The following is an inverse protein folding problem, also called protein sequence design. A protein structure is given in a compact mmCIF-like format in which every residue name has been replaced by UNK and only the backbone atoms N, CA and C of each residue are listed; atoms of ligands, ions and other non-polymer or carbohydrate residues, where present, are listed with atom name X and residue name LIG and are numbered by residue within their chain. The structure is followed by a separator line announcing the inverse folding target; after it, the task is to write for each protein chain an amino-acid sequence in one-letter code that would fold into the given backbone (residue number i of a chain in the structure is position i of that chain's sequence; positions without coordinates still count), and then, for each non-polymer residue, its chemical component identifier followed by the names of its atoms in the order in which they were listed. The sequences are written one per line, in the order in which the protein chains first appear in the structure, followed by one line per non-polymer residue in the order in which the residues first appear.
data_IF_073615132938
#
_entry.id   IF_073615132938
#
_cell.length_a   1.000
_cell.length_b   1.000
_cell.length_c   1.000
_cell.angle_alpha   90.00
_cell.angle_beta   90.00
_cell.angle_gamma   90.00
#
_symmetry.space_group_name_H-M   'P 1'
#
loop_
_entity.id
_entity.type
_entity.pdbx_description
1 polymer ?
#
# COMPACT_ATOMS: atom_id res chain seq x y z
N UNK A 1 -14.85 16.55 -39.82
CA UNK A 1 -14.53 15.39 -39.43
C UNK A 1 -13.71 15.07 -38.03
N UNK A 2 -14.48 15.43 -36.84
CA UNK A 2 -13.83 15.58 -35.58
C UNK A 2 -12.97 14.36 -35.08
N UNK A 3 -11.92 14.56 -34.20
CA UNK A 3 -10.75 13.77 -34.21
C UNK A 3 -11.04 13.26 -32.77
N UNK A 4 -11.81 12.59 -31.91
CA UNK A 4 -11.98 12.15 -30.96
C UNK A 4 -10.97 11.73 -30.43
N UNK A 5 -9.90 12.23 -29.97
CA UNK A 5 -8.76 11.80 -29.48
C UNK A 5 -9.70 10.85 -28.09
N UNK A 6 -8.96 9.68 -27.74
CA UNK A 6 -9.58 8.97 -26.60
C UNK A 6 -8.64 9.52 -25.47
N UNK A 7 -9.93 9.85 -24.43
CA UNK A 7 -9.34 10.53 -23.33
C UNK A 7 -8.91 8.82 -22.75
N UNK A 8 -7.79 8.89 -22.25
CA UNK A 8 -7.63 7.63 -21.90
C UNK A 8 -7.45 7.93 -20.33
N UNK A 9 -8.12 7.18 -19.71
CA UNK A 9 -8.35 7.26 -18.38
C UNK A 9 -7.24 6.17 -17.81
N UNK A 10 -6.47 7.16 -16.76
CA UNK A 10 -5.26 6.47 -16.32
C UNK A 10 -5.40 5.50 -15.33
N UNK A 11 -4.94 4.34 -15.54
CA UNK A 11 -5.02 3.31 -14.27
C UNK A 11 -5.44 3.85 -12.81
N UNK A 12 -6.90 3.24 -12.17
CA UNK A 12 -6.69 4.10 -10.68
C UNK A 12 -6.31 2.82 -9.79
N UNK A 13 -5.75 3.14 -8.92
CA UNK A 13 -5.81 2.06 -7.94
C UNK A 13 -5.96 2.27 -6.79
N UNK A 14 -5.94 1.06 -5.89
CA UNK A 14 -6.70 1.01 -4.29
C UNK A 14 -5.42 1.49 -3.42
N UNK A 15 -6.41 2.27 -2.20
CA UNK A 15 -5.56 3.37 -1.63
C UNK A 15 -4.30 2.26 -0.88
N UNK A 16 -4.32 1.14 -0.74
CA UNK A 16 -3.57 0.22 -0.04
C UNK A 16 -2.09 0.08 -0.98
N UNK A 17 -2.66 0.05 -2.29
CA UNK A 17 -1.35 -0.17 -3.73
C UNK A 17 -1.16 1.70 -3.80
N UNK A 18 0.18 2.29 -3.17
CA UNK A 18 0.35 3.73 -3.17
C UNK A 18 2.02 3.93 -2.84
N UNK A 19 2.51 4.96 -2.66
CA UNK A 19 3.65 5.58 -2.97
C UNK A 19 4.04 5.14 -0.80
N UNK A 20 4.95 4.31 -0.77
CA UNK A 20 5.61 4.32 0.83
C UNK A 20 4.49 3.01 0.95
N UNK A 21 4.20 2.00 0.22
CA UNK A 21 3.75 0.35 0.36
C UNK A 21 5.23 -0.30 1.00
N UNK A 22 4.41 -1.44 1.36
CA UNK A 22 5.59 -2.42 1.55
C UNK A 22 4.55 -3.51 1.21
N UNK A 23 5.46 -4.76 0.17
CA UNK A 23 5.02 -5.68 0.18
C UNK A 23 5.80 -6.99 0.38
N UNK A 24 5.25 -7.95 0.51
CA UNK A 24 5.45 -9.25 1.35
C UNK A 24 6.66 -9.50 0.60
N UNK A 25 8.08 -9.88 1.22
CA UNK A 25 9.24 -10.70 0.84
C UNK A 25 8.75 -12.18 0.29
N UNK A 26 9.89 -12.49 -0.66
CA UNK A 26 10.02 -13.96 -1.55
C UNK A 26 8.89 -14.43 -1.93
N UNK A 27 7.68 -13.86 -2.05
CA UNK A 27 6.57 -14.56 -2.86
C UNK A 27 5.62 -13.71 -4.08
N UNK A 28 4.64 -14.17 -4.33
CA UNK A 28 4.33 -13.40 -5.42
C UNK A 28 3.00 -12.70 -4.98
N UNK A 29 3.11 -11.66 -5.14
CA UNK A 29 1.94 -10.54 -4.53
C UNK A 29 1.75 -9.79 -5.66
N UNK A 30 -0.29 -9.45 -5.45
CA UNK A 30 -0.99 -9.61 -6.13
C UNK A 30 -0.87 -7.83 -6.43
N UNK A 31 -0.77 -7.42 -7.18
CA UNK A 31 -1.20 -5.82 -7.67
C UNK A 31 -2.29 -5.98 -8.16
N UNK A 32 -3.62 -4.98 -8.42
CA UNK A 32 -4.84 -5.13 -8.76
C UNK A 32 -4.92 -3.64 -8.97
N UNK A 33 -5.91 -3.08 -9.72
CA UNK A 33 -6.86 -2.11 -9.61
C UNK A 33 -8.13 -1.75 -10.77
N UNK A 34 -8.31 -0.60 -11.59
CA UNK A 34 -9.27 -0.22 -12.08
C UNK A 34 -8.58 0.87 -13.92
N UNK A 35 -9.01 0.41 -15.00
CA UNK A 35 -8.30 0.68 -15.90
C UNK A 35 -9.55 0.61 -17.13
N UNK A 36 -9.48 1.71 -17.69
CA UNK A 36 -10.52 1.25 -19.56
C UNK A 36 -10.36 -0.46 -19.34
N UNK A 37 -11.83 -0.74 -20.02
CA UNK A 37 -11.94 -2.45 -20.21
C UNK A 37 -11.20 -2.35 -21.57
N UNK A 38 -10.55 -4.18 -21.46
CA UNK A 38 -9.57 -4.34 -22.53
C UNK A 38 -8.46 -3.45 -22.77
N UNK A 39 -7.88 -3.57 -21.74
CA UNK A 39 -6.62 -2.48 -22.02
C UNK A 39 -5.57 -3.04 -21.79
N UNK A 40 -4.54 -3.03 -22.16
CA UNK A 40 -3.31 -3.56 -21.97
C UNK A 40 -2.62 -3.39 -20.97
N UNK A 41 -2.40 -3.76 -19.91
CA UNK A 41 -1.29 -3.21 -18.44
C UNK A 41 -0.80 -3.70 -18.41
N UNK A 42 0.76 -3.13 -18.45
CA UNK A 42 2.18 -3.55 -18.03
C UNK A 42 2.32 -2.67 -16.75
N UNK A 43 2.95 -3.87 -15.74
CA UNK A 43 3.75 -3.78 -14.59
C UNK A 43 5.22 -3.68 -14.86
N UNK A 44 6.22 -2.85 -14.32
CA UNK A 44 7.61 -2.84 -14.64
C UNK A 44 7.98 -2.24 -12.78
N UNK A 45 9.04 -3.76 -12.47
CA UNK A 45 9.16 -3.46 -11.00
C UNK A 45 10.55 -3.29 -11.48
N UNK A 46 11.40 -2.39 -10.52
CA UNK A 46 12.89 -1.85 -10.42
C UNK A 46 13.66 -3.01 -9.66
N UNK A 47 13.55 -3.81 -8.70
CA UNK A 47 14.28 -5.04 -8.20
C UNK A 47 14.75 -5.75 -9.31
N UNK A 48 13.80 -6.54 -10.22
CA UNK A 48 14.60 -7.13 -10.91
C UNK A 48 13.87 -6.63 -12.94
N UNK A 49 13.62 -5.61 -13.06
CA UNK A 49 13.81 -4.77 -14.17
C UNK A 49 12.46 -5.65 -15.38
N UNK A 50 11.58 -6.53 -14.41
CA UNK A 50 10.91 -7.12 -15.13
C UNK A 50 9.69 -6.66 -15.69
N UNK A 51 9.62 -6.46 -16.79
CA UNK A 51 7.91 -5.99 -17.24
C UNK A 51 6.50 -7.62 -17.17
N UNK A 52 5.31 -7.36 -16.40
CA UNK A 52 4.50 -8.00 -16.42
C UNK A 52 3.53 -7.76 -16.76
N UNK A 53 2.89 -8.33 -17.76
CA UNK A 53 1.30 -8.00 -18.43
C UNK A 53 0.03 -8.50 -18.00
N UNK A 54 -1.40 -7.94 -17.92
CA UNK A 54 -2.02 -8.24 -17.58
C UNK A 54 -3.00 -7.57 -18.68
N UNK A 55 -4.18 -8.12 -18.81
CA UNK A 55 -4.98 -7.21 -19.59
C UNK A 55 -6.82 -6.83 -18.42
N UNK A 56 -6.90 -5.81 -18.74
CA UNK A 56 -8.30 -5.82 -17.77
C UNK A 56 -9.69 -5.95 -18.45
N UNK A 57 -10.64 -6.32 -17.34
CA UNK A 57 -11.97 -7.41 -17.72
C UNK A 57 -13.10 -6.33 -18.24
N UNK A 58 -14.13 -7.22 -18.79
CA UNK A 58 -15.20 -5.95 -19.12
C UNK A 58 -15.40 -4.83 -18.25
N UNK A 59 -15.26 -5.19 -16.92
CA UNK A 59 -15.57 -4.36 -15.95
C UNK A 59 -14.60 -3.07 -15.30
N UNK A 60 -13.39 -2.97 -15.95
CA UNK A 60 -12.54 -2.57 -15.78
C UNK A 60 -11.68 -3.04 -15.11
N UNK A 61 -11.93 -4.20 -14.19
CA UNK A 61 -10.93 -4.51 -13.07
C UNK A 61 -9.38 -5.20 -13.98
N UNK A 62 -8.63 -5.22 -13.26
CA UNK A 62 -7.14 -5.73 -13.05
C UNK A 62 -6.52 -6.40 -12.24
N UNK A 63 -5.78 -7.29 -12.47
CA UNK A 63 -5.43 -8.28 -11.62
C UNK A 63 -3.62 -8.87 -12.36
N UNK A 64 -2.75 -8.51 -11.30
CA UNK A 64 -1.41 -9.21 -11.90
C UNK A 64 -0.23 -9.45 -10.60
N UNK A 65 -0.08 -11.24 -10.67
CA UNK A 65 0.76 -11.14 -10.20
C UNK A 65 2.50 -10.75 -10.00
N UNK A 66 3.25 -10.51 -9.44
CA UNK A 66 4.91 -9.93 -9.18
C UNK A 66 5.43 -10.71 -8.55
N UNK A 67 6.24 -11.25 -9.00
CA UNK A 67 7.56 -11.68 -7.68
C UNK A 67 8.11 -10.87 -7.02
N UNK A 68 8.45 -10.94 -5.57
CA UNK A 68 9.24 -10.32 -4.80
C UNK A 68 10.28 -10.94 -4.67
N UNK A 69 11.55 -10.23 -4.40
CA UNK A 69 12.43 -10.87 -3.65
C UNK A 69 12.60 -10.73 -2.09
N UNK A 70 13.95 -10.90 -1.27
CA UNK A 70 13.91 -10.85 -0.19
C UNK A 70 13.93 -9.01 -0.01
N UNK A 71 13.78 -8.45 1.48
CA UNK A 71 13.29 -7.55 1.90
C UNK A 71 14.82 -6.64 1.83
N UNK A 72 14.26 -5.30 0.85
CA UNK A 72 15.00 -4.02 0.90
C UNK A 72 14.44 -3.22 -0.05
N UNK A 73 15.03 -2.30 -0.12
CA UNK A 73 13.95 -1.07 -0.84
C UNK A 73 14.67 0.22 -0.20
N UNK A 74 14.77 1.46 -1.33
CA UNK A 74 13.34 1.87 -1.72
C UNK A 74 13.55 1.13 -3.14
N UNK A 75 11.87 0.84 -3.51
CA UNK A 75 12.05 0.20 -4.73
C UNK A 75 10.81 0.95 -5.96
N UNK A 76 10.62 1.45 -7.03
CA UNK A 76 9.57 1.70 -8.18
C UNK A 76 8.95 1.00 -8.09
N UNK A 77 7.94 1.22 -8.72
CA UNK A 77 6.46 0.00 -9.62
C UNK A 77 5.98 1.08 -10.81
N UNK A 78 6.18 1.08 -11.66
CA UNK A 78 5.56 1.68 -12.96
C UNK A 78 4.49 1.07 -13.57
N UNK A 79 3.40 1.51 -13.62
CA UNK A 79 1.81 0.75 -14.12
C UNK A 79 1.55 1.75 -15.44
N UNK A 80 1.46 0.92 -16.26
CA UNK A 80 1.15 1.32 -17.59
C UNK A 80 -0.01 1.14 -18.47
N UNK A 81 -0.84 1.85 -19.10
CA UNK A 81 -2.54 1.42 -19.89
C UNK A 81 -1.97 2.75 -20.52
N UNK A 82 -1.37 3.41 -21.03
CA UNK A 82 -1.14 4.78 -22.30
C UNK A 82 -0.37 5.67 -21.80
N UNK A 83 -0.80 5.76 -20.16
CA UNK A 83 0.01 6.90 -19.18
C UNK A 83 0.45 6.35 -18.07
N UNK A 84 1.84 6.77 -17.75
CA UNK A 84 2.31 5.89 -16.89
C UNK A 84 2.19 6.42 -15.02
N UNK A 85 1.81 5.49 -14.39
CA UNK A 85 1.71 5.86 -13.32
C UNK A 85 2.68 5.33 -12.29
N UNK A 86 3.58 5.85 -11.69
CA UNK A 86 4.74 5.45 -10.76
C UNK A 86 4.71 5.40 -9.28
N UNK A 87 4.93 4.46 -8.84
CA UNK A 87 4.56 4.29 -7.20
C UNK A 87 6.50 4.64 -6.92
N UNK A 88 6.36 4.93 -5.94
CA UNK A 88 7.80 5.59 -5.25
C UNK A 88 8.18 5.02 -3.72
N UNK A 89 9.04 4.55 -3.11
CA UNK A 89 9.51 4.48 -2.13
C UNK A 89 9.10 3.09 -1.86
N UNK A 90 8.81 1.76 -2.31
CA UNK A 90 8.38 0.84 -2.14
C UNK A 90 9.31 0.29 -1.39
N UNK A 91 8.69 -0.26 -0.09
CA UNK A 91 10.04 -1.36 0.64
C UNK A 91 9.20 -2.83 0.19
N UNK A 92 10.17 -3.67 0.11
CA UNK A 92 9.68 -5.43 0.26
C UNK A 92 10.48 -5.53 1.67
N UNK A 93 9.56 -6.72 2.60
CA UNK A 93 9.29 -6.63 3.79
C UNK A 93 8.68 -7.92 4.47
N UNK A 94 8.19 -7.77 5.73
CA UNK A 94 7.33 -8.40 6.26
C UNK A 94 6.31 -7.91 6.56
N UNK A 95 5.19 -8.40 5.99
CA UNK A 95 3.98 -7.75 6.03
C UNK A 95 2.42 -8.02 7.30
N UNK A 96 2.13 -6.99 7.70
CA UNK A 96 1.58 -8.00 9.11
C UNK A 96 -0.04 -7.61 9.23
N UNK A 97 -1.19 -8.32 9.45
CA UNK A 97 -2.32 -7.60 9.91
C UNK A 97 -2.31 -7.89 11.17
N UNK A 98 -3.09 -6.23 11.61
CA UNK A 98 -2.72 -6.81 13.07
C UNK A 98 -4.38 -5.72 12.98
N UNK A 99 -5.19 -6.95 13.44
CA UNK A 99 -6.70 -6.76 14.06
C UNK A 99 -7.35 -7.02 15.51
N UNK A 100 -8.12 -6.71 16.20
CA UNK A 100 -8.33 -6.80 17.07
C UNK A 100 -9.97 -6.15 17.52
N UNK A 101 -10.17 -5.85 19.08
CA UNK A 101 -10.90 -4.96 19.82
C UNK A 101 -10.62 -3.63 20.13
N UNK A 102 -10.99 -3.10 21.36
CA UNK A 102 -10.06 -1.91 22.18
C UNK A 102 -8.77 -1.60 22.22
N UNK A 103 -7.89 -3.25 22.59
CA UNK A 103 -6.61 -2.50 23.07
C UNK A 103 -6.03 -2.52 21.39
N UNK A 104 -6.32 -2.89 20.58
CA UNK A 104 -5.78 -3.23 19.49
C UNK A 104 -5.70 -1.76 18.90
N UNK A 105 -6.70 -1.00 18.97
CA UNK A 105 -7.30 0.37 18.79
C UNK A 105 -6.59 1.36 19.70
N UNK A 106 -6.43 0.95 20.72
CA UNK A 106 -5.67 1.73 21.65
C UNK A 106 -4.69 2.59 21.22
N UNK A 107 -4.48 4.00 21.25
CA UNK A 107 -3.14 4.69 20.07
C UNK A 107 -1.62 4.57 21.51
N UNK A 108 -1.06 4.68 20.74
CA UNK A 108 0.45 5.04 20.94
C UNK A 108 0.72 6.22 21.83
N UNK A 109 0.00 7.54 21.88
CA UNK A 109 -0.82 8.93 22.57
C UNK A 109 -1.31 8.13 23.67
N UNK A 110 -1.91 7.29 24.26
CA UNK A 110 -2.31 6.78 25.33
C UNK A 110 -1.15 6.23 26.44
N UNK A 111 -0.22 5.63 25.67
CA UNK A 111 0.71 5.14 26.58
C UNK A 111 1.96 5.66 26.67
N UNK A 112 2.54 6.92 26.27
CA UNK A 112 3.53 7.53 25.65
C UNK A 112 3.86 7.97 27.34
N UNK A 113 2.97 8.45 28.32
CA UNK A 113 3.71 8.45 29.71
C UNK A 113 4.62 7.76 30.57
N UNK A 114 4.11 6.20 30.31
CA UNK A 114 4.39 4.78 30.38
C UNK A 114 6.28 4.74 30.06
N UNK A 115 6.17 4.89 28.12
CA UNK A 115 7.11 4.61 27.48
C UNK A 115 7.35 5.43 26.34
N UNK A 116 7.79 6.85 27.09
CA UNK A 116 8.36 8.06 26.61
C UNK A 116 9.89 7.71 25.92
N UNK A 117 10.58 6.90 26.71
CA UNK A 117 11.99 6.81 26.24
C UNK A 117 12.01 6.17 24.85
N UNK A 118 10.94 4.66 25.10
CA UNK A 118 11.25 3.68 23.92
C UNK A 118 10.83 4.42 22.45
N UNK A 119 9.55 5.49 22.70
CA UNK A 119 8.78 6.40 21.69
C UNK A 119 9.69 7.00 21.33
N UNK A 120 10.74 7.59 21.99
CA UNK A 120 11.32 8.85 21.46
C UNK A 120 12.34 8.40 21.31
N UNK A 121 13.51 7.75 21.50
CA UNK A 121 14.13 7.23 20.87
C UNK A 121 14.80 6.61 19.86
N UNK A 122 14.06 6.20 19.22
CA UNK A 122 14.29 5.40 18.32
C UNK A 122 13.97 5.85 16.69
N UNK A 123 15.26 6.43 16.37
CA UNK A 123 15.03 7.05 14.83
C UNK A 123 15.06 6.12 13.59
N UNK A 124 15.70 4.82 14.16
CA UNK A 124 15.58 3.51 13.60
C UNK A 124 14.41 2.83 12.48
N UNK A 125 12.71 3.60 12.83
CA UNK A 125 11.86 2.83 12.39
C UNK A 125 11.34 3.97 10.98
N UNK A 126 12.51 4.28 10.29
CA UNK A 126 11.52 4.93 8.82
C UNK A 126 11.93 3.56 7.89
N UNK A 127 12.12 2.68 8.31
CA UNK A 127 11.77 1.19 7.34
C UNK A 127 10.97 0.68 7.62
N UNK A 128 10.22 0.96 9.09
CA UNK A 128 8.53 0.21 9.17
C UNK A 128 7.44 1.34 8.85
N UNK A 129 6.88 0.81 8.41
CA UNK A 129 5.93 1.25 7.34
C UNK A 129 4.17 0.81 7.99
N UNK A 130 3.03 1.55 8.61
CA UNK A 130 2.12 1.11 8.21
C UNK A 130 0.45 1.93 8.03
N UNK A 131 -0.32 0.96 8.31
CA UNK A 131 -1.59 1.59 7.49
C UNK A 131 -2.66 1.60 8.36
N UNK A 132 -3.67 2.72 9.16
CA UNK A 132 -4.50 2.96 9.60
C UNK A 132 -5.50 2.58 9.40
N UNK A 133 -6.45 1.71 9.35
CA UNK A 133 -7.69 1.97 8.50
C UNK A 133 -8.97 2.62 9.36
N UNK A 134 -9.62 3.45 8.93
CA UNK A 134 -10.67 4.18 9.47
C UNK A 134 -11.44 2.86 10.72
N UNK A 135 -12.36 3.42 11.52
CA UNK A 135 -13.97 2.97 11.60
C UNK A 135 -14.73 3.73 10.88
N UNK A 136 -14.73 1.99 10.02
CA UNK A 136 -16.04 2.37 8.99
C UNK A 136 -16.77 1.11 8.71
N UNK A 137 -18.34 1.66 9.05
CA UNK A 137 -19.24 0.42 9.06
C UNK A 137 -19.93 0.27 7.99
N UNK A 138 -19.90 -1.16 7.62
CA UNK A 138 -20.74 -1.77 6.14
C UNK A 138 -21.22 -2.52 6.39
N UNK A 139 -22.33 -2.71 6.60
CA UNK A 139 -23.48 -4.21 6.57
C UNK A 139 -23.61 -4.73 5.38
N UNK A 140 -23.51 -4.06 4.20
CA UNK A 140 -24.37 -4.36 2.97
C UNK A 140 -23.11 -5.11 2.31
N UNK A 141 -21.79 -4.87 1.92
CA UNK A 141 -21.13 -5.90 1.45
C UNK A 141 -19.94 -5.71 1.77
N UNK A 142 -18.70 -6.40 1.20
CA UNK A 142 -17.28 -6.24 1.15
C UNK A 142 -16.99 -4.80 -0.24
N UNK A 143 -16.15 -4.32 0.56
CA UNK A 143 -15.37 -3.12 -0.12
C UNK A 143 -13.91 -3.22 -0.83
N UNK A 144 -14.38 -2.81 -2.18
CA UNK A 144 -13.10 -2.96 -2.79
C UNK A 144 -12.26 -2.09 -2.70
N UNK A 145 -12.08 -0.59 -2.01
CA UNK A 145 -10.96 -0.20 -1.69
C UNK A 145 -11.60 0.52 -0.24
N UNK A 146 -10.86 0.98 0.49
CA UNK A 146 -10.53 2.10 1.61
C UNK A 146 -10.08 3.28 1.31
N UNK A 147 -11.05 4.50 0.93
CA UNK A 147 -10.80 5.29 1.06
C UNK A 147 -10.02 6.51 2.12
N UNK A 148 -9.24 7.33 1.78
CA UNK A 148 -8.74 7.89 2.74
C UNK A 148 -7.66 7.00 3.62
N UNK A 149 -6.92 6.10 3.52
CA UNK A 149 -5.56 5.24 3.84
C UNK A 149 -4.69 5.98 3.28
N UNK A 150 -3.44 6.27 3.57
CA UNK A 150 -2.17 5.86 2.91
C UNK A 150 -1.24 5.36 4.20
N UNK A 151 0.06 4.73 3.26
CA UNK A 151 0.84 4.09 3.82
C UNK A 151 1.90 5.67 4.48
N UNK A 152 2.33 5.34 5.59
CA UNK A 152 2.98 6.14 6.79
C UNK A 152 4.22 5.46 7.34
N UNK A 153 5.16 6.35 6.95
CA UNK A 153 6.46 6.12 7.94
C UNK A 153 6.48 6.19 9.34
N UNK A 154 7.08 5.29 10.34
CA UNK A 154 6.67 5.27 11.70
C UNK A 154 7.86 6.12 12.02
N UNK A 155 7.48 7.30 12.41
CA UNK A 155 8.30 8.28 13.15
C UNK A 155 7.61 9.23 14.35
N UNK A 156 8.18 9.53 15.46
CA UNK A 156 7.55 9.76 16.76
C UNK A 156 6.43 10.92 16.32
N UNK A 157 6.18 11.52 15.63
CA UNK A 157 4.76 12.41 15.14
C UNK A 157 3.61 11.26 14.39
N UNK A 158 4.23 10.64 14.00
CA UNK A 158 3.31 9.95 13.12
C UNK A 158 2.29 8.66 13.58
N UNK A 159 3.55 8.00 14.24
CA UNK A 159 3.16 7.33 15.60
C UNK A 159 1.73 7.39 16.43
N UNK A 160 1.73 8.49 17.03
CA UNK A 160 0.77 8.60 18.12
C UNK A 160 -0.47 8.55 18.09
N UNK A 161 -1.30 8.57 17.02
CA UNK A 161 -2.59 7.86 16.41
C UNK A 161 -2.65 6.03 16.28
N UNK A 162 -1.22 6.08 15.94
CA UNK A 162 -1.39 4.39 15.31
C UNK A 162 -2.01 3.41 16.96
N UNK A 163 -2.04 2.21 16.20
CA UNK A 163 -2.61 1.24 17.84
C UNK A 163 -0.97 0.90 18.74
N UNK A 164 -1.12 1.26 20.00
CA UNK A 164 0.39 0.74 20.79
C UNK A 164 0.56 -0.53 20.65
N UNK A 165 -0.29 -1.33 20.65
CA UNK A 165 0.05 -2.91 20.37
C UNK A 165 0.68 -3.62 19.11
N UNK A 166 0.08 -2.42 18.09
CA UNK A 166 0.65 -3.07 17.01
C UNK A 166 2.00 -2.28 17.00
N UNK A 167 2.34 -0.97 17.30
CA UNK A 167 3.22 -0.32 17.28
C UNK A 167 4.54 -1.19 18.06
N UNK A 168 4.28 -1.82 18.95
CA UNK A 168 5.72 -2.77 19.82
C UNK A 168 5.78 -4.11 19.11
N UNK A 169 4.46 -4.47 18.75
CA UNK A 169 5.01 -5.96 18.05
C UNK A 169 5.85 -5.84 16.71
N UNK A 170 6.04 -4.43 16.19
CA UNK A 170 7.00 -4.23 14.97
C UNK A 170 8.05 -3.55 15.32
N UNK A 171 8.44 -3.58 16.09
CA UNK A 171 9.90 -2.41 16.71
C UNK A 171 10.41 -4.08 17.52
#
# INVERSE_FOLDING_TARGET
MLCLLPLGAKVKLPAIIGNDMVLQQNTNVNLWGWATRSRKITVRTSWDNKNYTTTSASDGTWKIQVQTPSAGGPYTITIFDGKPVTLTNVLIGEVWLCSGQSNMELPVSRVTDRFRDEISTDSNYSMVRYIKTPLLYNFHAPQADIPGISWQAMTPENVMPFSALAYFFAK
#
